data_IF_267908271762
#
_entry.id   IF_267908271762
#
_cell.length_a   1.000
_cell.length_b   1.000
_cell.length_c   1.000
_cell.angle_alpha   90.00
_cell.angle_beta   90.00
_cell.angle_gamma   90.00
#
_symmetry.space_group_name_H-M   'P 1'
#
loop_
_entity.id
_entity.type
_entity.pdbx_description
1 polymer ?
#
# COMPACT_ATOMS: atom_id res chain seq x y z
N UNK A 1 18.19 15.16 21.37
CA UNK A 1 17.85 13.85 20.76
C UNK A 1 16.14 13.74 20.40
N UNK A 2 15.90 13.17 19.16
CA UNK A 2 14.64 13.62 18.67
C UNK A 2 13.61 12.27 19.05
N UNK A 3 13.81 11.42 19.19
CA UNK A 3 12.93 10.47 20.35
C UNK A 3 14.19 9.12 21.03
N UNK A 4 13.62 8.62 21.98
CA UNK A 4 14.56 7.33 22.75
C UNK A 4 14.62 6.37 22.30
N UNK A 5 13.13 5.78 21.67
CA UNK A 5 13.36 4.46 20.75
C UNK A 5 12.33 4.97 19.21
N UNK A 6 12.31 4.18 18.44
CA UNK A 6 11.31 3.98 17.57
C UNK A 6 10.43 2.99 17.15
N UNK A 7 9.89 2.76 16.98
CA UNK A 7 8.72 1.36 16.49
C UNK A 7 8.11 1.51 15.16
N UNK A 8 9.15 0.34 14.19
CA UNK A 8 8.59 0.70 12.85
C UNK A 8 8.14 -0.82 12.75
N UNK A 9 6.76 -0.79 11.81
CA UNK A 9 6.18 -1.93 11.28
C UNK A 9 6.14 -1.66 9.65
N UNK A 10 5.98 -2.92 9.15
CA UNK A 10 6.44 -3.19 7.81
C UNK A 10 5.32 -3.99 7.51
N UNK A 11 4.20 -3.39 6.69
CA UNK A 11 2.76 -4.20 6.57
C UNK A 11 3.59 -5.09 5.20
N UNK A 12 3.78 -6.56 4.90
CA UNK A 12 4.61 -6.93 4.03
C UNK A 12 3.57 -6.77 2.39
N UNK A 13 3.63 -6.05 1.37
CA UNK A 13 2.69 -6.25 0.33
C UNK A 13 1.55 -5.45 0.31
N UNK A 14 0.90 -4.52 1.37
CA UNK A 14 -0.22 -4.02 1.52
C UNK A 14 -0.03 -2.52 1.31
N UNK A 15 0.08 -2.22 0.17
CA UNK A 15 -0.49 -1.62 -1.29
C UNK A 15 -1.71 -0.69 -1.00
N UNK A 16 -1.80 0.87 -1.21
CA UNK A 16 -2.91 1.61 -1.16
C UNK A 16 -3.14 2.82 -2.58
N UNK A 17 -2.96 1.68 -3.49
CA UNK A 17 -3.22 2.01 -4.90
C UNK A 17 -1.64 2.34 -6.15
N UNK A 18 -1.66 2.55 -7.36
CA UNK A 18 -0.72 2.21 -7.95
C UNK A 18 0.22 3.41 -7.54
N UNK A 19 1.40 3.35 -7.83
CA UNK A 19 2.82 4.21 -8.36
C UNK A 19 2.25 5.12 -9.64
N UNK A 20 2.99 5.81 -9.52
CA UNK A 20 3.12 7.12 -11.12
C UNK A 20 3.74 5.99 -12.24
N UNK A 21 4.32 5.15 -11.87
CA UNK A 21 5.02 4.56 -12.58
C UNK A 21 4.31 3.10 -13.20
N UNK A 22 3.28 2.46 -12.85
CA UNK A 22 2.66 1.43 -12.95
C UNK A 22 2.64 0.57 -14.26
N UNK A 23 2.17 1.76 -14.55
CA UNK A 23 2.44 1.62 -16.48
C UNK A 23 3.32 1.14 -17.10
N UNK A 24 4.57 0.85 -16.40
CA UNK A 24 5.87 0.44 -17.01
C UNK A 24 6.34 -0.88 -16.38
N UNK A 25 5.62 -1.50 -15.11
CA UNK A 25 5.30 -2.34 -14.45
C UNK A 25 4.27 -3.74 -14.73
N UNK A 26 3.21 -3.44 -15.83
CA UNK A 26 1.79 -3.69 -16.30
C UNK A 26 1.42 -3.68 -15.07
N UNK A 27 1.04 -2.69 -13.96
CA UNK A 27 0.66 -2.55 -12.64
C UNK A 27 -0.53 -1.47 -12.85
N UNK A 28 -1.34 -1.57 -13.74
CA UNK A 28 -2.03 -0.51 -14.19
C UNK A 28 -3.23 -0.45 -13.55
N UNK A 29 -3.96 0.33 -12.69
CA UNK A 29 -4.93 -0.02 -11.76
C UNK A 29 -5.20 -0.73 -10.53
N UNK A 30 -3.98 -1.19 -10.07
CA UNK A 30 -3.81 -2.10 -8.94
C UNK A 30 -3.97 -1.26 -7.92
N UNK A 31 -4.88 -1.62 -6.64
CA UNK A 31 -5.03 -0.76 -5.63
C UNK A 31 -5.53 -2.44 -4.59
N UNK A 32 -4.10 -2.63 -3.44
CA UNK A 32 -4.56 -3.77 -2.77
C UNK A 32 -5.44 -3.43 -1.95
N UNK A 33 -5.34 -2.24 -1.15
CA UNK A 33 -6.21 -2.14 0.12
C UNK A 33 -7.77 -1.52 -0.48
N UNK A 34 -7.76 -0.84 -1.39
CA UNK A 34 -9.00 -0.48 -2.10
C UNK A 34 -10.06 -1.52 -2.76
N UNK A 35 -8.98 -2.91 -3.20
CA UNK A 35 -9.75 -3.48 -3.58
C UNK A 35 -10.20 -4.60 -2.57
N UNK A 36 -9.59 -4.83 -1.44
CA UNK A 36 -9.72 -5.66 -0.44
C UNK A 36 -11.18 -5.14 0.17
N UNK A 37 -11.11 -3.65 0.72
CA UNK A 37 -12.43 -3.11 1.46
C UNK A 37 -13.56 -3.05 0.27
N UNK A 38 -13.30 -3.06 -0.59
CA UNK A 38 -14.38 -3.37 -1.61
C UNK A 38 -15.32 -4.79 -1.67
N UNK A 39 -14.32 -5.78 -1.77
CA UNK A 39 -14.85 -6.73 -1.51
C UNK A 39 -15.20 -7.69 -0.06
N UNK A 40 -14.60 -6.24 1.06
CA UNK A 40 -15.34 -6.76 2.70
C UNK A 40 -16.22 -5.58 2.38
N UNK A 41 -17.17 -4.52 1.97
CA UNK A 41 -18.02 -3.84 2.66
C UNK A 41 -17.60 -2.56 2.62
N UNK A 42 -16.21 -2.39 3.47
CA UNK A 42 -15.92 -1.47 3.82
C UNK A 42 -15.16 -1.86 5.63
#
# INVERSE_FOLDING_TARGET
MAFKRIHVVVMDSVGIGEAPDAAQFDDFDVDTLGHIAREKGG
#
